data_IF_606658006855
#
_entry.id   IF_606658006855
#
_cell.length_a   1.000
_cell.length_b   1.000
_cell.length_c   1.000
_cell.angle_alpha   90.00
_cell.angle_beta   90.00
_cell.angle_gamma   90.00
#
_symmetry.space_group_name_H-M   'P 1'
#
loop_
_entity.id
_entity.type
_entity.pdbx_description
1 polymer ?
#
# COMPACT_ATOMS: atom_id res chain seq x y z
N UNK A 1 22.77 0.64 54.35
CA UNK A 1 22.61 -0.21 53.20
C UNK A 1 23.01 0.96 52.38
N UNK A 2 23.78 1.11 51.60
CA UNK A 2 24.52 2.35 51.05
C UNK A 2 23.66 1.92 49.49
N UNK A 3 22.29 2.34 48.95
CA UNK A 3 22.15 2.08 47.18
C UNK A 3 23.49 2.66 46.34
N UNK A 4 23.80 1.57 45.66
CA UNK A 4 24.93 1.62 44.73
C UNK A 4 24.61 2.51 44.02
N UNK A 5 25.20 3.61 43.77
CA UNK A 5 24.79 4.26 42.10
C UNK A 5 25.19 4.31 40.90
N UNK A 6 24.41 3.11 40.64
CA UNK A 6 24.69 2.96 39.15
C UNK A 6 25.16 4.05 38.20
N UNK A 7 26.67 4.62 37.51
CA UNK A 7 26.83 5.36 36.86
C UNK A 7 26.01 5.17 35.35
N UNK A 8 24.89 6.72 35.00
CA UNK A 8 24.39 6.90 34.17
C UNK A 8 25.62 7.55 33.31
N UNK A 9 26.28 6.55 32.64
CA UNK A 9 27.23 6.64 31.96
C UNK A 9 27.73 6.15 30.37
N UNK A 10 26.14 6.43 30.01
CA UNK A 10 26.18 5.94 28.83
C UNK A 10 25.43 6.90 27.26
N UNK A 11 25.85 8.38 27.81
CA UNK A 11 25.30 9.52 26.89
C UNK A 11 26.43 10.26 26.82
N UNK A 12 26.06 11.55 25.89
CA UNK A 12 27.03 12.30 25.23
C UNK A 12 26.65 13.46 27.08
N UNK A 13 27.72 14.02 27.12
CA UNK A 13 27.68 14.52 28.93
C UNK A 13 27.22 15.93 28.35
N UNK A 14 26.94 17.50 28.98
CA UNK A 14 26.89 18.36 28.68
C UNK A 14 27.66 18.72 28.75
N UNK A 15 29.00 18.41 28.85
CA UNK A 15 30.57 19.18 28.55
C UNK A 15 30.60 18.65 27.30
N UNK A 16 30.56 17.97 26.82
CA UNK A 16 31.49 17.29 25.24
C UNK A 16 29.80 18.29 24.53
N UNK A 17 28.87 17.95 24.54
CA UNK A 17 28.17 19.33 23.59
C UNK A 17 28.58 20.27 23.84
N UNK A 18 29.30 21.16 24.71
CA UNK A 18 30.12 22.38 24.97
C UNK A 18 31.45 22.26 24.65
N UNK A 19 31.88 21.86 24.36
CA UNK A 19 33.24 21.34 23.78
C UNK A 19 33.22 21.47 21.97
N UNK A 20 32.49 20.61 21.86
CA UNK A 20 32.15 20.39 19.96
C UNK A 20 30.71 21.69 19.32
N UNK A 21 30.29 21.94 20.54
CA UNK A 21 29.64 23.70 20.29
C UNK A 21 31.11 24.99 20.12
N UNK A 22 32.16 24.34 20.69
CA UNK A 22 32.88 25.80 20.39
C UNK A 22 33.60 25.58 19.16
N UNK A 23 33.59 23.73 18.74
CA UNK A 23 34.88 23.71 17.40
C UNK A 23 33.95 23.93 15.76
N UNK A 24 32.75 23.81 16.02
CA UNK A 24 31.53 24.34 15.18
C UNK A 24 30.39 23.40 14.94
N UNK A 25 29.02 23.92 13.81
CA UNK A 25 28.12 23.27 13.85
C UNK A 25 28.17 21.89 13.14
N UNK A 26 29.54 22.00 12.39
CA UNK A 26 29.64 20.70 11.79
C UNK A 26 29.69 19.22 12.20
N UNK A 27 30.86 19.95 13.23
CA UNK A 27 31.15 18.50 14.51
C UNK A 27 30.18 18.26 15.30
N UNK A 28 29.38 18.96 15.50
CA UNK A 28 28.17 19.16 16.22
C UNK A 28 27.17 18.13 15.98
N UNK A 29 26.88 18.10 14.38
CA UNK A 29 25.88 17.06 13.63
C UNK A 29 27.06 16.11 13.27
N UNK A 30 27.40 15.78 13.37
CA UNK A 30 28.61 15.03 13.23
C UNK A 30 28.29 14.08 14.32
N UNK A 31 28.93 14.47 16.06
CA UNK A 31 28.70 13.70 16.97
C UNK A 31 27.26 13.27 16.90
N UNK A 32 25.97 14.15 16.99
CA UNK A 32 24.62 13.69 17.27
C UNK A 32 24.02 12.46 16.29
N UNK A 33 24.72 12.27 14.69
CA UNK A 33 24.20 11.70 14.05
C UNK A 33 25.30 10.22 14.96
N UNK A 34 26.65 10.48 15.08
CA UNK A 34 26.92 8.87 15.51
C UNK A 34 25.68 8.17 16.76
N UNK A 35 25.72 9.25 17.51
CA UNK A 35 24.64 8.75 18.62
C UNK A 35 23.46 7.95 17.64
N UNK A 36 22.90 8.69 16.92
CA UNK A 36 21.47 7.93 16.45
C UNK A 36 22.11 6.15 15.69
N UNK A 37 23.45 6.26 15.13
CA UNK A 37 23.77 5.68 14.75
C UNK A 37 23.76 4.33 15.73
N UNK A 38 24.54 4.44 16.88
CA UNK A 38 24.52 3.65 17.99
C UNK A 38 23.29 3.10 18.63
N UNK A 39 22.32 4.16 18.90
CA UNK A 39 21.22 4.11 19.41
C UNK A 39 20.32 3.08 18.72
N UNK A 40 20.61 3.15 16.80
CA UNK A 40 19.89 2.58 16.02
C UNK A 40 20.35 0.84 16.22
N UNK A 41 21.73 1.02 15.94
CA UNK A 41 21.63 -0.31 16.41
C UNK A 41 21.52 -1.54 17.39
N UNK A 42 21.94 -0.54 18.86
CA UNK A 42 21.25 -1.30 20.07
C UNK A 42 20.13 -1.51 19.47
N UNK A 43 19.25 -0.76 18.65
CA UNK A 43 17.71 -1.28 18.67
C UNK A 43 17.12 -2.59 17.37
N UNK A 44 18.65 -2.83 16.72
CA UNK A 44 17.81 -3.62 15.48
C UNK A 44 18.05 -4.76 16.36
N UNK A 45 17.22 -5.29 16.26
CA UNK A 45 17.19 -7.16 16.45
C UNK A 45 17.50 -7.37 15.34
N UNK A 46 19.17 -8.35 16.11
CA UNK A 46 19.53 -9.71 14.84
C UNK A 46 18.59 -10.06 14.03
N UNK A 47 18.60 -9.78 12.37
CA UNK A 47 17.69 -10.37 11.46
C UNK A 47 17.43 -11.58 11.83
N UNK A 48 16.64 -12.24 12.26
CA UNK A 48 16.04 -13.52 12.41
C UNK A 48 15.92 -14.55 10.71
N UNK A 49 16.59 -15.68 10.69
CA UNK A 49 16.56 -15.95 9.60
C UNK A 49 14.79 -16.61 8.91
N UNK A 50 14.67 -16.09 7.34
CA UNK A 50 13.26 -16.22 7.49
C UNK A 50 12.59 -17.71 7.46
N UNK A 51 11.77 -17.87 8.00
CA UNK A 51 11.15 -19.28 8.31
C UNK A 51 11.24 -20.17 7.37
N UNK A 52 11.73 -21.20 7.61
CA UNK A 52 11.76 -22.39 5.97
C UNK A 52 10.25 -22.37 5.54
N UNK A 53 10.23 -21.91 4.22
CA UNK A 53 9.07 -22.25 3.51
C UNK A 53 8.26 -23.51 3.49
N UNK A 54 6.96 -24.01 3.58
CA UNK A 54 6.49 -25.39 3.85
C UNK A 54 6.50 -25.38 2.13
N UNK A 55 6.88 -27.00 2.08
CA UNK A 55 7.27 -27.60 0.94
C UNK A 55 5.72 -27.74 0.26
N UNK A 56 5.75 -26.75 -0.94
CA UNK A 56 4.42 -26.77 -1.54
C UNK A 56 3.78 -25.71 -1.15
N UNK A 57 3.77 -25.13 -0.55
CA UNK A 57 2.79 -23.55 -0.27
C UNK A 57 3.81 -21.91 -0.83
N UNK A 58 2.87 -22.32 -2.10
CA UNK A 58 3.02 -20.88 -2.51
C UNK A 58 2.30 -19.71 -1.77
N UNK A 59 2.47 -18.19 -1.80
CA UNK A 59 2.21 -17.82 -1.52
C UNK A 59 0.68 -16.99 -2.37
N UNK A 60 -0.57 -17.20 -1.50
CA UNK A 60 -1.69 -16.83 -2.17
C UNK A 60 -2.44 -17.85 -3.03
N UNK A 61 -1.89 -19.02 -3.16
CA UNK A 61 -2.26 -20.68 -3.86
C UNK A 61 -3.46 -21.09 -2.70
N UNK A 62 -4.49 -21.65 -2.67
CA UNK A 62 -5.21 -21.79 -1.66
C UNK A 62 -4.75 -23.67 -1.65
N UNK A 63 -4.63 -24.12 -0.85
CA UNK A 63 -4.80 -25.72 -0.27
C UNK A 63 -4.84 -26.55 -1.86
N UNK A 64 -4.14 -27.40 -2.43
CA UNK A 64 -5.11 -28.67 -2.91
C UNK A 64 -6.36 -29.47 -2.68
N UNK A 65 -7.09 -29.41 -3.58
CA UNK A 65 -8.69 -29.71 -3.31
C UNK A 65 -9.30 -28.35 -2.84
N UNK A 66 -9.13 -27.33 -2.23
CA UNK A 66 -9.84 -26.07 -2.28
C UNK A 66 -9.74 -25.07 -3.23
N UNK A 67 -10.71 -24.33 -3.16
CA UNK A 67 -10.88 -22.85 -4.44
C UNK A 67 -10.92 -21.86 -3.31
N UNK A 68 -11.05 -20.37 -4.18
CA UNK A 68 -11.37 -19.27 -3.51
C UNK A 68 -12.52 -19.54 -3.31
N UNK A 69 -13.50 -18.86 -2.52
CA UNK A 69 -14.90 -18.40 -2.25
C UNK A 69 -15.32 -17.60 -4.03
N UNK A 70 -16.13 -17.97 -4.40
CA UNK A 70 -16.62 -17.53 -5.35
C UNK A 70 -16.71 -16.10 -5.82
N UNK A 71 -16.89 -15.11 -6.48
CA UNK A 71 -17.29 -13.91 -6.58
C UNK A 71 -18.74 -13.74 -6.31
N UNK A 72 -19.35 -12.58 -5.42
CA UNK A 72 -20.23 -12.53 -4.55
C UNK A 72 -21.41 -12.25 -6.07
N UNK A 73 -23.09 -13.23 -5.51
CA UNK A 73 -23.70 -12.98 -6.68
C UNK A 73 -24.41 -11.28 -7.07
N UNK A 74 -24.27 -10.45 -6.35
CA UNK A 74 -24.36 -9.15 -6.80
C UNK A 74 -23.48 -8.79 -7.64
N UNK A 75 -22.13 -9.07 -8.09
CA UNK A 75 -20.97 -8.98 -9.63
C UNK A 75 -21.77 -9.37 -10.52
N UNK A 76 -22.64 -10.52 -10.04
CA UNK A 76 -23.03 -11.12 -11.57
C UNK A 76 -24.18 -10.59 -12.49
N UNK A 77 -23.53 -9.68 -13.66
CA UNK A 77 -24.15 -8.44 -13.93
C UNK A 77 -25.41 -9.83 -14.65
N UNK A 78 -27.13 -9.10 -14.96
CA UNK A 78 -28.04 -10.07 -15.32
C UNK A 78 -27.97 -10.33 -16.80
N UNK A 79 -27.97 -11.57 -17.30
CA UNK A 79 -27.65 -11.98 -18.82
C UNK A 79 -28.23 -10.73 -19.95
N UNK A 80 -29.60 -10.97 -19.80
CA UNK A 80 -30.70 -9.30 -20.90
C UNK A 80 -29.67 -8.67 -20.84
N UNK A 81 -29.27 -7.69 -19.50
CA UNK A 81 -28.65 -6.05 -19.44
C UNK A 81 -27.33 -6.77 -20.38
N UNK A 82 -26.86 -7.49 -19.94
CA UNK A 82 -25.40 -7.45 -20.78
C UNK A 82 -25.69 -7.74 -22.25
N UNK A 83 -26.43 -8.34 -22.95
CA UNK A 83 -27.07 -8.96 -23.82
C UNK A 83 -27.51 -7.50 -25.00
N UNK A 84 -28.27 -6.78 -24.10
CA UNK A 84 -28.45 -5.45 -24.37
C UNK A 84 -27.32 -4.15 -24.45
N UNK A 85 -26.58 -4.53 -23.42
CA UNK A 85 -25.16 -3.29 -23.83
C UNK A 85 -24.63 -4.03 -24.83
N UNK A 86 -24.42 -5.68 -25.37
CA UNK A 86 -23.75 -5.61 -26.15
C UNK A 86 -24.33 -5.38 -28.00
N UNK A 87 -25.76 -4.79 -27.75
CA UNK A 87 -26.42 -5.01 -29.02
C UNK A 87 -25.97 -3.28 -29.25
N UNK A 88 -26.41 -2.76 -27.92
CA UNK A 88 -26.18 -1.11 -27.92
C UNK A 88 -24.83 -0.51 -28.71
N UNK A 89 -23.69 -1.28 -28.25
CA UNK A 89 -22.23 -1.20 -29.15
C UNK A 89 -21.97 -1.29 -30.04
N UNK A 90 -22.49 -2.63 -30.13
CA UNK A 90 -22.41 -3.57 -31.55
C UNK A 90 -22.89 -2.46 -33.08
N UNK A 91 -24.27 -2.27 -32.55
CA UNK A 91 -25.26 -0.76 -33.37
C UNK A 91 -24.43 0.71 -33.55
N UNK A 92 -23.90 0.67 -32.67
CA UNK A 92 -23.06 2.39 -32.93
C UNK A 92 -22.18 2.10 -33.78
N UNK A 93 -21.30 1.22 -33.90
CA UNK A 93 -20.06 0.48 -34.32
C UNK A 93 -20.74 0.59 -35.77
N UNK A 94 -21.96 -0.05 -36.22
CA UNK A 94 -21.78 -0.71 -38.01
C UNK A 94 -23.66 0.18 -38.56
N UNK A 95 -24.33 0.61 -37.27
CA UNK A 95 -25.58 1.39 -37.94
C UNK A 95 -25.83 2.45 -37.27
N UNK A 96 -24.88 3.64 -37.09
CA UNK A 96 -24.72 4.59 -36.73
C UNK A 96 -26.42 5.26 -36.70
N UNK A 97 -26.42 5.30 -38.19
CA UNK A 97 -27.84 5.94 -38.71
C UNK A 97 -29.26 5.43 -38.18
N UNK A 98 -28.90 4.06 -37.66
CA UNK A 98 -30.51 3.66 -37.62
C UNK A 98 -30.86 3.82 -36.05
N UNK A 99 -31.99 3.73 -35.90
CA UNK A 99 -32.63 4.32 -34.46
C UNK A 99 -32.41 3.04 -34.21
N UNK A 100 -32.18 2.89 -32.22
CA UNK A 100 -31.44 1.77 -31.47
C UNK A 100 -32.90 0.89 -31.24
N UNK A 101 -33.14 -0.37 -31.76
CA UNK A 101 -34.08 -1.44 -30.95
C UNK A 101 -34.08 -1.62 -29.34
N UNK A 102 -32.70 -1.33 -29.64
CA UNK A 102 -32.17 -2.24 -27.75
C UNK A 102 -32.80 -1.00 -26.25
N UNK A 103 -33.72 -0.60 -27.04
CA UNK A 103 -34.71 0.52 -25.69
C UNK A 103 -34.14 1.71 -24.68
N UNK A 104 -32.35 1.54 -24.82
CA UNK A 104 -31.69 2.43 -24.10
C UNK A 104 -30.80 3.65 -24.81
N UNK A 105 -31.37 3.81 -25.77
CA UNK A 105 -30.60 4.80 -26.79
C UNK A 105 -31.27 6.41 -26.42
N UNK A 106 -30.36 7.22 -25.23
CA UNK A 106 -31.12 8.78 -25.63
C UNK A 106 -31.39 8.86 -26.70
N UNK A 107 -33.13 9.56 -26.67
CA UNK A 107 -33.40 10.02 -28.12
C UNK A 107 -32.89 11.62 -28.45
N UNK A 108 -32.14 11.46 -29.76
CA UNK A 108 -31.99 12.36 -30.17
C UNK A 108 -32.49 14.22 -30.16
N UNK A 109 -33.82 14.25 -29.98
CA UNK A 109 -34.68 15.37 -29.66
C UNK A 109 -34.64 15.97 -28.30
N UNK A 110 -33.54 16.09 -27.45
CA UNK A 110 -33.31 17.15 -26.88
C UNK A 110 -32.75 17.98 -26.66
N UNK A 111 -32.81 18.65 -28.21
CA UNK A 111 -32.13 20.05 -27.96
C UNK A 111 -33.18 20.95 -29.46
N UNK A 112 -34.24 20.79 -28.54
CA UNK A 112 -34.80 21.99 -29.71
C UNK A 112 -35.84 22.44 -28.71
N UNK A 113 -35.72 22.97 -27.93
CA UNK A 113 -36.74 24.74 -27.28
C UNK A 113 -36.26 25.13 -25.99
N UNK A 114 -35.10 26.20 -26.25
CA UNK A 114 -35.41 27.71 -26.16
C UNK A 114 -35.68 28.50 -27.08
#
# INVERSE_FOLDING_TARGET
>A
MSDAWIPDDDGIQPADIRAVRGEGRAELRALLRAQVDIGRARRAPAAKPPPAKPLGHRPGAWPPGTSPPGPPPEWNYPPAAWQAAARHYSNEINRPDQPCDCGNCPSAHTEENR
#
